data_IF_775269133054
#
_entry.id   IF_775269133054
#
_cell.length_a   1.000
_cell.length_b   1.000
_cell.length_c   1.000
_cell.angle_alpha   90.00
_cell.angle_beta   90.00
_cell.angle_gamma   90.00
#
_symmetry.space_group_name_H-M   'P 1'
#
loop_
_entity.id
_entity.type
_entity.pdbx_description
1 polymer ?
#
# COMPACT_ATOMS: atom_id res chain seq x y z
N UNK A 1 -17.21 12.59 -1.56
CA UNK A 1 -16.37 13.52 -2.68
C UNK A 1 -14.91 13.37 -2.51
N UNK A 2 -14.05 12.88 -3.40
CA UNK A 2 -13.32 13.15 -3.34
C UNK A 2 -12.56 14.27 -3.37
N UNK A 3 -11.65 15.29 -2.84
CA UNK A 3 -11.42 16.96 -2.96
C UNK A 3 -9.60 16.37 -2.71
N UNK A 4 -8.70 16.53 -3.42
CA UNK A 4 -7.70 16.26 -2.83
C UNK A 4 -7.20 17.41 -2.19
N UNK A 5 -7.64 18.39 -1.89
CA UNK A 5 -7.34 20.01 -1.76
C UNK A 5 -7.93 20.36 -0.05
N UNK A 6 -8.80 19.18 0.06
CA UNK A 6 -9.15 19.18 1.82
C UNK A 6 -7.96 18.47 2.62
N UNK A 7 -8.12 19.59 3.86
CA UNK A 7 -6.29 19.13 4.80
C UNK A 7 -7.21 17.87 5.76
N UNK A 8 -6.63 17.34 6.39
CA UNK A 8 -6.58 16.17 6.98
C UNK A 8 -7.86 16.35 8.39
N UNK A 9 -7.44 17.37 9.04
CA UNK A 9 -8.31 18.25 10.23
C UNK A 9 -9.42 18.13 9.84
N UNK A 10 -9.65 19.15 8.31
CA UNK A 10 -11.19 19.20 7.83
C UNK A 10 -12.14 17.58 7.69
N UNK A 11 -11.33 16.84 6.88
CA UNK A 11 -11.98 15.70 6.74
C UNK A 11 -12.34 14.87 8.22
N UNK A 12 -11.05 15.35 9.48
CA UNK A 12 -11.51 14.46 10.62
C UNK A 12 -12.86 15.59 11.25
N UNK A 13 -12.59 16.73 10.76
CA UNK A 13 -14.01 17.72 11.31
C UNK A 13 -15.21 17.22 10.76
N UNK A 14 -15.67 16.98 9.57
CA UNK A 14 -16.42 16.70 8.47
C UNK A 14 -17.44 14.61 9.76
N UNK A 15 -16.09 13.98 9.49
CA UNK A 15 -16.07 12.58 10.70
C UNK A 15 -17.19 13.46 11.86
N UNK A 16 -16.31 14.05 12.50
CA UNK A 16 -17.07 14.77 13.94
C UNK A 16 -18.44 15.17 14.01
N UNK A 17 -18.88 15.57 12.79
CA UNK A 17 -20.24 16.25 12.50
C UNK A 17 -21.23 15.22 12.73
N UNK A 18 -20.29 13.79 11.48
CA UNK A 18 -21.29 12.92 11.37
C UNK A 18 -21.50 11.47 12.32
N UNK A 19 -20.29 11.74 12.97
CA UNK A 19 -20.93 11.34 14.61
C UNK A 19 -22.20 12.02 14.93
N UNK A 20 -22.53 13.31 15.22
CA UNK A 20 -23.17 14.08 15.92
C UNK A 20 -25.05 13.81 14.98
N UNK A 21 -25.28 13.39 13.69
CA UNK A 21 -26.51 12.99 13.18
C UNK A 21 -26.82 12.31 13.76
N UNK A 22 -28.42 12.49 13.79
CA UNK A 22 -29.59 11.98 14.28
C UNK A 22 -29.56 10.63 14.09
N UNK A 23 -29.91 9.38 15.14
CA UNK A 23 -29.61 7.50 15.22
C UNK A 23 -29.41 7.66 13.54
N UNK A 24 -30.94 7.51 12.97
CA UNK A 24 -31.40 7.11 12.01
C UNK A 24 -30.97 7.40 10.84
N UNK A 25 -29.73 8.48 10.72
CA UNK A 25 -29.14 9.14 9.60
C UNK A 25 -27.83 9.06 10.03
N UNK A 26 -27.23 8.88 10.91
CA UNK A 26 -25.80 8.56 11.56
C UNK A 26 -24.99 7.27 10.90
N UNK A 27 -24.07 7.64 10.28
CA UNK A 27 -23.20 6.29 9.55
C UNK A 27 -22.70 5.41 10.27
N UNK A 28 -22.70 3.95 10.28
CA UNK A 28 -22.32 2.98 11.05
C UNK A 28 -20.62 2.57 10.94
N UNK A 29 -20.33 3.10 9.38
CA UNK A 29 -18.67 2.96 9.31
C UNK A 29 -18.54 4.05 8.64
N UNK A 30 -17.24 4.96 8.64
CA UNK A 30 -17.05 5.97 8.26
C UNK A 30 -15.54 5.85 7.77
N UNK A 31 -15.12 6.33 6.71
CA UNK A 31 -13.55 5.92 5.82
C UNK A 31 -13.18 7.05 5.74
N UNK A 32 -11.86 7.65 6.42
CA UNK A 32 -11.41 8.69 5.82
C UNK A 32 -9.87 8.07 4.99
N UNK A 33 -9.40 8.81 3.85
CA UNK A 33 -8.68 8.79 2.94
C UNK A 33 -7.68 10.09 2.81
N UNK A 34 -6.53 9.73 3.20
CA UNK A 34 -5.67 10.92 3.74
C UNK A 34 -4.19 11.25 2.46
N UNK A 35 -4.98 11.36 1.18
CA UNK A 35 -3.86 10.57 0.00
C UNK A 35 -2.58 11.50 0.35
N UNK A 36 -2.82 13.17 0.96
CA UNK A 36 -1.34 13.84 0.72
C UNK A 36 0.11 13.51 1.13
N UNK A 37 0.13 12.32 2.26
CA UNK A 37 1.38 11.54 2.65
C UNK A 37 1.86 11.48 1.66
N UNK A 38 0.92 10.78 0.76
CA UNK A 38 1.94 9.80 -0.73
C UNK A 38 2.19 10.78 -1.61
N UNK A 39 1.42 11.98 -1.69
CA UNK A 39 2.36 13.04 -2.35
C UNK A 39 3.37 13.83 -2.18
N UNK A 40 3.88 14.46 -1.09
CA UNK A 40 4.26 15.03 0.16
C UNK A 40 6.07 14.24 -0.13
N UNK A 41 5.31 12.92 0.57
CA UNK A 41 7.00 11.64 0.17
C UNK A 41 7.47 11.69 -1.18
N UNK A 42 6.83 11.43 -2.27
CA UNK A 42 6.95 11.75 -3.78
C UNK A 42 7.55 13.07 -3.77
N UNK A 43 8.09 13.91 -2.80
CA UNK A 43 8.51 15.55 -3.59
C UNK A 43 9.23 15.63 -2.61
N UNK A 44 9.20 15.12 -1.58
CA UNK A 44 10.06 15.06 0.02
C UNK A 44 11.36 13.96 0.33
N UNK A 45 10.98 12.62 -0.46
CA UNK A 45 11.54 11.13 0.39
C UNK A 45 10.66 11.02 1.63
N UNK A 46 10.65 9.78 1.60
CA UNK A 46 9.79 9.18 3.33
C UNK A 46 10.99 9.34 3.99
N UNK A 47 12.24 9.28 3.93
CA UNK A 47 13.30 9.52 4.78
C UNK A 47 13.50 11.09 5.71
N UNK A 48 12.76 12.02 4.69
CA UNK A 48 13.05 13.22 5.28
C UNK A 48 12.40 13.73 6.31
N UNK A 49 13.49 14.95 7.18
CA UNK A 49 12.48 15.36 8.40
C UNK A 49 11.21 16.21 8.16
N UNK A 50 11.56 16.69 6.92
CA UNK A 50 10.14 17.40 6.44
C UNK A 50 8.60 16.20 6.67
N UNK A 51 9.03 14.91 6.52
CA UNK A 51 7.98 13.74 6.55
C UNK A 51 7.18 14.06 7.76
N UNK A 52 8.55 14.44 8.93
CA UNK A 52 7.93 14.19 10.27
C UNK A 52 6.99 15.15 10.54
N UNK A 53 7.15 16.43 10.11
CA UNK A 53 6.23 17.35 10.21
C UNK A 53 4.47 17.31 9.60
N UNK A 54 4.47 16.20 8.80
CA UNK A 54 3.29 15.78 8.01
C UNK A 54 2.73 14.45 8.60
N UNK A 55 3.65 13.36 9.44
CA UNK A 55 3.39 12.35 9.84
C UNK A 55 2.58 13.34 11.15
N UNK A 56 2.90 14.32 12.34
CA UNK A 56 2.74 14.87 13.32
C UNK A 56 1.02 15.99 13.07
N UNK A 57 0.86 16.37 11.50
CA UNK A 57 -0.21 16.33 10.97
C UNK A 57 -1.41 15.61 10.99
N UNK A 58 -1.05 14.43 10.61
CA UNK A 58 -1.49 12.92 10.84
C UNK A 58 -2.23 12.46 12.35
N UNK A 59 -1.12 12.44 12.90
CA UNK A 59 -1.31 12.22 14.66
C UNK A 59 -2.30 13.25 15.14
N UNK A 60 -1.94 14.66 14.77
CA UNK A 60 -2.89 15.33 15.55
C UNK A 60 -4.30 15.78 15.15
N UNK A 61 -4.46 15.27 14.12
CA UNK A 61 -5.84 15.27 13.72
C UNK A 61 -6.50 13.53 13.92
N UNK A 62 -5.43 12.38 14.12
CA UNK A 62 -6.35 11.17 15.00
C UNK A 62 -6.24 11.39 16.51
N UNK A 63 -5.66 12.06 17.08
CA UNK A 63 -5.75 12.60 18.19
C UNK A 63 -6.73 14.09 18.70
N UNK A 64 -7.22 14.50 17.67
CA UNK A 64 -8.18 15.23 17.49
C UNK A 64 -9.41 14.12 17.91
N UNK A 65 -9.67 13.32 16.63
CA UNK A 65 -10.46 12.51 16.31
C UNK A 65 -11.32 12.13 17.57
N UNK A 66 -10.48 11.18 18.05
CA UNK A 66 -9.79 10.71 19.50
C UNK A 66 -10.49 11.00 20.47
N UNK A 67 -10.23 12.63 20.83
CA UNK A 67 -10.62 13.46 21.94
C UNK A 67 -12.11 13.39 21.84
N UNK A 68 -12.56 14.23 20.39
CA UNK A 68 -14.04 13.88 20.05
C UNK A 68 -15.14 13.00 20.22
N UNK A 69 -14.52 11.70 20.29
CA UNK A 69 -15.02 10.32 20.66
C UNK A 69 -15.04 10.14 22.15
N UNK A 70 -14.18 10.63 22.58
CA UNK A 70 -13.87 10.60 24.41
C UNK A 70 -14.96 11.47 24.77
N UNK A 71 -15.11 13.09 24.21
CA UNK A 71 -16.07 13.54 25.18
C UNK A 71 -17.93 13.76 25.17
N UNK A 72 -17.58 12.59 23.72
CA UNK A 72 -19.16 12.46 23.39
C UNK A 72 -19.35 11.12 23.87
N UNK A 73 -18.60 10.57 24.84
CA UNK A 73 -18.90 9.18 25.35
C UNK A 73 -18.89 8.31 24.36
N UNK A 74 -18.38 7.95 23.30
CA UNK A 74 -18.65 7.15 22.20
C UNK A 74 -17.47 6.19 22.91
N UNK A 75 -16.25 6.00 23.65
CA UNK A 75 -15.62 5.39 23.23
C UNK A 75 -15.91 3.42 23.47
N UNK A 76 -16.69 3.22 24.57
CA UNK A 76 -17.64 2.09 24.32
C UNK A 76 -18.17 1.55 23.36
N UNK A 77 -18.44 2.44 22.67
CA UNK A 77 -19.15 2.15 21.64
C UNK A 77 -18.88 2.13 19.74
N UNK A 78 -17.67 2.91 19.70
CA UNK A 78 -16.91 3.43 18.83
C UNK A 78 -15.94 2.38 18.72
N UNK A 79 -15.18 1.94 17.69
CA UNK A 79 -13.63 1.33 16.66
C UNK A 79 -13.14 2.70 16.31
N UNK A 80 -11.91 2.24 16.12
CA UNK A 80 -10.63 3.24 15.06
C UNK A 80 -9.93 2.01 14.58
N UNK A 81 -10.39 1.86 13.63
CA UNK A 81 -8.85 1.02 12.83
C UNK A 81 -7.94 2.28 11.95
N UNK A 82 -6.86 2.11 11.95
CA UNK A 82 -6.06 2.26 11.29
C UNK A 82 -4.87 1.58 10.13
N UNK A 83 -4.88 2.40 8.98
CA UNK A 83 -4.56 1.41 7.99
C UNK A 83 -3.48 2.18 7.01
N UNK A 84 -2.12 1.71 6.45
CA UNK A 84 -2.11 1.98 5.28
C UNK A 84 -2.34 0.78 4.16
N UNK A 85 -2.15 1.70 3.02
CA UNK A 85 -2.04 0.45 1.64
C UNK A 85 -0.86 -0.01 1.17
N UNK A 86 0.25 0.90 1.79
CA UNK A 86 1.46 0.16 1.25
C UNK A 86 2.64 1.01 2.33
N UNK A 87 3.73 0.64 2.40
CA UNK A 87 4.86 1.29 2.55
C UNK A 87 5.93 2.10 1.21
N UNK A 88 6.40 2.57 1.58
CA UNK A 88 7.41 3.74 0.55
C UNK A 88 9.12 3.45 0.41
N UNK A 89 9.53 3.78 -0.28
CA UNK A 89 11.01 3.95 -0.22
C UNK A 89 11.92 4.82 -1.14
N UNK A 90 12.64 5.60 -1.06
CA UNK A 90 13.57 6.24 -1.71
C UNK A 90 14.06 5.88 -2.74
N UNK A 91 14.40 6.41 -3.44
CA UNK A 91 15.47 6.07 -5.00
C UNK A 91 16.23 7.12 -5.56
N UNK A 92 17.03 6.80 -6.21
CA UNK A 92 18.75 6.98 -6.99
C UNK A 92 18.21 6.81 -8.03
N UNK A 93 19.67 7.59 -8.39
CA UNK A 93 19.73 7.89 -10.19
C UNK A 93 21.04 6.76 -10.57
N UNK A 94 21.60 6.22 -9.26
CA UNK A 94 22.24 5.06 -9.03
C UNK A 94 21.48 3.85 -9.19
N UNK A 95 19.98 3.63 -9.44
CA UNK A 95 19.91 2.39 -9.16
C UNK A 95 18.55 2.50 -10.48
N UNK A 96 19.42 2.68 -11.71
CA UNK A 96 18.27 2.67 -13.07
C UNK A 96 18.84 1.58 -13.25
N UNK A 97 17.62 1.01 -14.44
CA UNK A 97 17.70 -0.38 -14.98
C UNK A 97 16.96 0.35 -16.59
N UNK A 98 18.03 0.85 -17.14
CA UNK A 98 17.59 1.16 -18.70
C UNK A 98 16.91 0.20 -19.88
N UNK A 99 15.58 0.11 -19.92
CA UNK A 99 15.11 -0.49 -20.65
C UNK A 99 15.34 -1.13 -21.87
N UNK A 100 15.61 -0.04 -22.58
CA UNK A 100 16.46 0.16 -23.78
C UNK A 100 17.34 0.05 -24.36
N UNK A 101 18.56 -0.27 -23.16
CA UNK A 101 19.80 -0.91 -23.03
C UNK A 101 19.61 -2.47 -23.73
N UNK A 102 17.74 -3.24 -22.99
CA UNK A 102 17.53 -4.84 -22.75
C UNK A 102 17.19 -4.97 -23.83
N UNK A 103 15.96 -4.35 -24.00
CA UNK A 103 14.72 -4.33 -25.65
C UNK A 103 15.47 -3.65 -26.89
N UNK A 104 15.48 -4.29 -27.93
CA UNK A 104 15.87 -4.24 -28.96
C UNK A 104 14.57 -2.97 -29.45
N UNK A 105 14.78 -2.30 -30.22
CA UNK A 105 13.79 -1.32 -30.63
C UNK A 105 11.98 -1.43 -31.02
N UNK A 106 12.46 -2.50 -32.16
CA UNK A 106 10.92 -3.35 -32.33
C UNK A 106 10.47 -3.74 -31.23
N UNK A 107 10.75 -4.16 -30.22
CA UNK A 107 10.13 -4.30 -28.86
C UNK A 107 9.50 -3.27 -27.71
N UNK A 108 10.20 -2.16 -27.67
CA UNK A 108 10.07 -1.39 -27.00
C UNK A 108 8.53 -0.27 -27.41
N UNK A 109 8.03 -0.89 -28.33
CA UNK A 109 6.53 -0.22 -28.61
C UNK A 109 5.03 -1.30 -27.58
N UNK A 110 5.92 -2.32 -27.12
CA UNK A 110 4.92 -3.03 -26.49
C UNK A 110 5.12 -3.21 -24.98
N UNK A 111 5.91 -1.90 -24.57
CA UNK A 111 6.04 -1.26 -23.17
C UNK A 111 5.19 0.00 -22.70
N UNK A 112 4.20 -0.26 -21.82
CA UNK A 112 3.32 0.62 -21.46
C UNK A 112 3.53 1.36 -20.67
N UNK A 113 4.13 1.42 -19.48
CA UNK A 113 4.70 2.50 -19.28
C UNK A 113 6.21 3.43 -19.83
N UNK A 114 5.90 4.43 -20.02
CA UNK A 114 7.06 5.35 -20.69
C UNK A 114 7.54 6.55 -19.03
N UNK A 115 7.33 5.98 -18.13
CA UNK A 115 7.68 6.66 -16.74
C UNK A 115 8.65 5.88 -15.91
N UNK A 116 9.70 6.07 -14.97
CA UNK A 116 9.95 5.66 -14.02
C UNK A 116 9.52 4.55 -13.27
N UNK A 117 9.35 3.66 -13.01
CA UNK A 117 8.51 2.24 -12.84
C UNK A 117 9.16 1.24 -12.17
N UNK A 118 8.33 0.71 -10.91
CA UNK A 118 8.58 -0.11 -9.56
C UNK A 118 8.52 -1.39 -10.54
N UNK A 119 7.45 -1.04 -11.49
CA UNK A 119 6.82 -2.58 -12.22
C UNK A 119 6.77 -1.85 -13.70
N UNK A 120 7.66 -3.20 -14.11
CA UNK A 120 7.63 -3.23 -15.50
C UNK A 120 6.19 -3.41 -16.47
N UNK A 121 5.23 -2.82 -16.93
CA UNK A 121 4.38 -3.44 -17.74
C UNK A 121 3.97 -3.42 -19.40
N UNK A 122 3.33 -4.36 -19.65
CA UNK A 122 3.11 -4.38 -21.25
C UNK A 122 2.01 -3.90 -21.52
N UNK A 123 1.36 -3.53 -23.24
CA UNK A 123 0.38 -3.69 -23.72
C UNK A 123 -0.19 -4.97 -23.89
N UNK A 124 -2.04 -5.05 -23.53
CA UNK A 124 -2.23 -5.74 -24.01
C UNK A 124 -2.42 -6.84 -24.90
N UNK A 125 -3.02 -8.02 -25.58
CA UNK A 125 -3.05 -8.36 -26.50
C UNK A 125 -1.74 -8.71 -27.34
N UNK A 126 -0.26 -9.28 -26.82
CA UNK A 126 0.81 -9.04 -27.46
C UNK A 126 1.02 -10.55 -27.70
N UNK A 127 1.22 -11.06 -29.57
CA UNK A 127 1.15 -12.23 -29.57
C UNK A 127 1.65 -13.07 -28.79
N UNK A 128 2.18 -14.21 -29.00
CA UNK A 128 2.79 -15.15 -27.83
C UNK A 128 4.56 -15.17 -27.97
N UNK A 129 4.64 -15.18 -29.66
CA UNK A 129 5.78 -15.22 -30.43
C UNK A 129 6.87 -14.24 -29.36
N UNK A 130 6.01 -12.69 -29.59
CA UNK A 130 6.56 -11.47 -29.02
C UNK A 130 6.86 -11.42 -27.22
N UNK A 131 5.69 -12.18 -26.84
CA UNK A 131 5.64 -11.91 -25.37
C UNK A 131 7.02 -12.84 -25.06
N UNK A 132 7.58 -14.37 -26.10
CA UNK A 132 8.15 -15.18 -25.57
C UNK A 132 9.72 -14.57 -25.99
N UNK A 133 9.90 -13.30 -27.06
CA UNK A 133 11.04 -12.60 -27.24
C UNK A 133 11.47 -11.39 -26.29
N UNK A 134 10.53 -11.04 -25.85
CA UNK A 134 10.71 -10.25 -24.62
C UNK A 134 11.35 -11.05 -23.59
N UNK A 135 10.07 -11.71 -23.05
CA UNK A 135 10.77 -12.71 -21.82
C UNK A 135 11.95 -13.14 -21.62
N UNK A 136 12.56 -13.52 -23.27
CA UNK A 136 13.93 -14.07 -23.41
C UNK A 136 15.01 -12.71 -23.09
N UNK A 137 14.75 -11.75 -23.35
CA UNK A 137 15.53 -10.47 -24.04
C UNK A 137 15.89 -10.34 -22.21
N UNK A 138 14.86 -9.98 -21.08
CA UNK A 138 14.80 -9.89 -20.00
C UNK A 138 15.06 -10.67 -19.00
N UNK A 139 14.82 -12.16 -19.40
CA UNK A 139 15.10 -13.13 -18.54
C UNK A 139 16.78 -13.21 -18.50
N UNK A 140 17.66 -13.16 -19.49
CA UNK A 140 18.91 -13.12 -20.03
C UNK A 140 19.90 -11.78 -18.96
N UNK A 141 19.39 -10.58 -18.89
CA UNK A 141 19.44 -9.35 -18.16
C UNK A 141 19.23 -10.02 -16.53
N UNK A 142 18.68 -10.94 -16.29
CA UNK A 142 18.23 -10.84 -14.75
C UNK A 142 19.81 -11.11 -14.16
N UNK A 143 20.72 -11.81 -14.69
CA UNK A 143 22.02 -12.70 -14.46
C UNK A 143 22.85 -11.08 -14.25
N UNK A 144 22.50 -10.14 -14.58
CA UNK A 144 23.94 -9.02 -14.11
C UNK A 144 22.93 -7.93 -13.87
N UNK A 145 21.54 -7.52 -14.07
CA UNK A 145 20.76 -6.42 -13.60
C UNK A 145 19.88 -6.84 -12.16
N UNK A 146 19.40 -5.88 -12.00
CA UNK A 146 18.64 -5.58 -10.65
C UNK A 146 17.11 -5.78 -10.49
N UNK A 147 16.59 -6.91 -11.09
CA UNK A 147 15.12 -7.14 -11.34
C UNK A 147 14.69 -8.49 -11.27
N UNK A 148 13.99 -9.56 -11.04
CA UNK A 148 13.07 -10.49 -11.40
C UNK A 148 12.28 -10.41 -12.30
N UNK A 149 12.33 -11.25 -13.53
CA UNK A 149 10.88 -11.22 -14.55
C UNK A 149 10.10 -12.73 -13.92
N UNK A 150 8.90 -12.93 -14.77
CA UNK A 150 8.39 -13.60 -14.65
C UNK A 150 7.31 -13.56 -15.70
N UNK A 151 6.79 -14.77 -16.62
CA UNK A 151 5.34 -14.94 -17.47
C UNK A 151 4.41 -14.73 -16.06
N UNK A 152 3.29 -14.56 -16.88
CA UNK A 152 1.94 -14.62 -15.35
C UNK A 152 1.80 -16.09 -15.40
N UNK A 153 1.91 -17.11 -16.12
CA UNK A 153 1.50 -17.96 -15.61
C UNK A 153 2.81 -19.06 -14.67
N UNK A 154 3.33 -18.24 -14.17
CA UNK A 154 5.01 -18.61 -13.81
C UNK A 154 4.79 -17.60 -12.67
N UNK A 155 4.18 -17.21 -12.41
CA UNK A 155 4.15 -15.87 -11.02
C UNK A 155 4.34 -16.67 -9.93
N UNK A 156 5.07 -16.53 -8.86
CA UNK A 156 5.13 -17.54 -7.35
C UNK A 156 4.07 -17.11 -6.78
N UNK A 157 3.02 -18.36 -6.46
CA UNK A 157 1.66 -18.77 -5.70
C UNK A 157 1.62 -17.48 -4.66
N UNK A 158 2.77 -17.03 -4.17
CA UNK A 158 2.11 -16.12 -2.83
C UNK A 158 2.15 -14.94 -3.25
N UNK A 159 2.15 -14.35 -4.36
CA UNK A 159 1.46 -13.03 -5.16
C UNK A 159 0.13 -13.12 -5.25
N UNK A 160 -0.64 -14.19 -5.33
CA UNK A 160 -1.71 -14.62 -6.15
C UNK A 160 -2.56 -13.68 -7.48
N UNK A 161 -1.04 -13.43 -7.99
CA UNK A 161 -1.33 -12.56 -9.21
C UNK A 161 -0.84 -12.93 -10.16
N UNK A 162 -1.38 -14.13 -10.80
CA UNK A 162 -1.96 -14.53 -12.08
C UNK A 162 -3.50 -14.47 -13.05
N UNK A 163 -4.40 -14.94 -12.14
CA UNK A 163 -5.47 -15.25 -12.83
C UNK A 163 -6.65 -13.86 -13.32
N UNK A 164 -6.09 -13.25 -14.12
CA UNK A 164 -6.53 -12.33 -14.64
C UNK A 164 -6.31 -11.78 -15.86
N UNK A 165 -7.52 -11.61 -16.90
CA UNK A 165 -6.77 -10.98 -17.97
C UNK A 165 -6.50 -9.44 -18.27
N UNK A 166 -6.47 -9.03 -17.01
CA UNK A 166 -5.66 -7.27 -17.04
C UNK A 166 -4.40 -7.20 -16.54
N UNK A 167 -3.68 -8.75 -15.85
CA UNK A 167 -2.56 -8.57 -15.48
C UNK A 167 -1.55 -9.15 -17.08
N UNK A 168 -0.35 -8.33 -16.44
CA UNK A 168 0.68 -8.03 -17.80
C UNK A 168 1.09 -9.73 -18.36
N UNK A 169 0.92 -10.40 -19.36
CA UNK A 169 1.85 -11.34 -19.86
C UNK A 169 3.04 -11.50 -19.16
N UNK A 170 3.79 -10.90 -18.87
CA UNK A 170 4.79 -10.80 -18.44
C UNK A 170 5.10 -9.76 -16.91
N UNK A 171 5.99 -10.03 -16.26
CA UNK A 171 6.09 -8.90 -14.81
C UNK A 171 7.56 -9.18 -14.46
N UNK A 172 8.27 -7.65 -14.38
CA UNK A 172 9.34 -7.63 -13.96
C UNK A 172 9.34 -6.69 -12.92
N UNK A 173 9.98 -7.32 -11.77
CA UNK A 173 9.95 -6.68 -10.33
C UNK A 173 11.06 -6.19 -10.43
N UNK A 174 11.49 -4.64 -10.12
CA UNK A 174 12.94 -4.23 -9.80
C UNK A 174 13.12 -4.72 -8.12
N UNK A 175 14.70 -5.10 -7.69
CA UNK A 175 14.69 -5.28 -6.69
C UNK A 175 14.45 -3.44 -5.39
N UNK A 176 14.61 -3.77 -4.45
CA UNK A 176 13.85 -2.36 -3.83
C UNK A 176 14.77 -1.23 -4.23
N UNK A 177 14.24 -0.59 -4.49
CA UNK A 177 14.91 1.42 -4.68
C UNK A 177 15.30 1.20 -6.45
N UNK A 178 15.52 -0.11 -6.95
CA UNK A 178 15.68 0.20 -8.53
C UNK A 178 14.21 0.43 -9.45
N UNK A 179 14.63 1.01 -10.87
CA UNK A 179 13.27 1.66 -11.47
C UNK A 179 13.80 1.49 -12.91
N UNK A 180 12.43 0.97 -13.67
CA UNK A 180 12.97 0.70 -15.19
C UNK A 180 12.70 1.99 -15.33
N UNK A 181 13.91 2.72 -16.29
CA UNK A 181 13.15 3.90 -17.34
C UNK A 181 14.11 3.46 -18.99
N UNK A 182 13.70 4.68 -19.44
CA UNK A 182 14.70 4.67 -21.20
C UNK A 182 15.82 5.72 -21.04
N UNK A 183 16.77 5.77 -21.59
CA UNK A 183 17.92 6.84 -21.94
C UNK A 183 17.16 8.51 -22.43
N UNK A 184 15.73 8.24 -23.04
CA UNK A 184 15.26 9.38 -23.16
C UNK A 184 14.22 10.24 -22.23
N UNK A 185 14.62 9.50 -20.86
CA UNK A 185 14.17 10.13 -19.72
C UNK A 185 15.32 10.83 -18.94
N UNK A 186 14.40 12.57 -18.14
CA UNK A 186 15.33 12.92 -17.64
C UNK A 186 14.88 12.28 -16.06
N UNK A 187 16.11 11.96 -15.25
CA UNK A 187 15.43 11.10 -14.23
C UNK A 187 15.98 12.30 -12.96
N UNK A 188 14.30 12.84 -12.72
CA UNK A 188 14.78 13.68 -11.49
C UNK A 188 15.49 12.54 -10.60
N UNK A 189 16.39 13.35 -9.61
CA UNK A 189 17.05 12.78 -8.13
C UNK A 189 15.98 13.07 -6.91
N UNK A 190 15.19 12.34 -6.23
CA UNK A 190 14.33 12.68 -5.07
C UNK A 190 13.38 12.36 -4.92
N UNK A 191 12.92 11.36 -5.83
CA UNK A 191 11.78 10.39 -5.86
C UNK A 191 11.55 9.37 -4.64
N UNK A 192 10.64 8.88 -4.35
CA UNK A 192 10.13 7.63 -3.54
C UNK A 192 9.52 6.73 -4.82
N UNK A 193 8.73 5.53 -4.11
CA UNK A 193 8.17 4.36 -4.93
C UNK A 193 7.77 3.60 -4.65
N UNK A 194 6.55 3.00 -4.92
CA UNK A 194 5.98 2.08 -4.25
C UNK A 194 5.60 0.66 -4.97
N UNK A 195 5.13 -0.35 -4.75
CA UNK A 195 4.44 -1.24 -5.48
C UNK A 195 5.80 -2.11 -5.91
N UNK A 196 6.65 -2.97 -5.49
CA UNK A 196 7.95 -3.48 -5.43
C UNK A 196 7.09 -4.93 -4.55
N UNK A 197 8.08 -5.91 -4.38
CA UNK A 197 7.87 -7.45 -3.71
C UNK A 197 7.29 -6.72 -1.98
N UNK A 198 6.00 -7.31 -1.82
CA UNK A 198 4.80 -7.12 -0.89
C UNK A 198 5.44 -7.45 0.39
N UNK A 199 6.63 -8.56 0.27
CA UNK A 199 7.47 -8.97 1.89
C UNK A 199 8.69 -8.38 1.52
N UNK A 200 9.05 -7.21 0.82
CA UNK A 200 10.18 -6.44 0.87
C UNK A 200 9.89 -5.12 2.41
N UNK A 201 10.35 -5.17 3.39
CA UNK A 201 10.30 -4.48 4.69
C UNK A 201 9.96 -2.89 4.23
N UNK A 202 10.63 -2.13 3.46
CA UNK A 202 9.81 -1.05 3.11
C UNK A 202 8.56 -0.97 2.57
N UNK A 203 7.93 -1.96 1.95
CA UNK A 203 6.63 -1.99 1.34
C UNK A 203 5.69 -2.44 2.62
N UNK A 204 6.10 -2.94 3.85
CA UNK A 204 5.17 -3.05 4.66
C UNK A 204 4.18 -1.87 5.23
N UNK A 205 3.02 -2.33 5.41
CA UNK A 205 2.56 -1.39 5.78
C UNK A 205 2.05 -0.91 7.45
N UNK A 206 0.90 0.00 7.55
CA UNK A 206 0.85 0.27 9.40
C UNK A 206 -0.77 -0.62 9.06
N UNK A 207 -1.17 -1.39 10.75
CA UNK A 207 -2.28 -1.42 11.46
C UNK A 207 -2.86 -1.20 12.41
N UNK A 208 -3.31 -0.41 13.08
CA UNK A 208 -4.00 -0.46 14.47
C UNK A 208 -5.15 -0.02 14.68
N UNK A 209 -5.37 -0.86 16.01
CA UNK A 209 -7.31 -0.95 15.87
C UNK A 209 -7.11 -0.64 17.42
N UNK A 210 -8.49 0.20 18.11
CA UNK A 210 -8.82 -0.13 19.21
C UNK A 210 -10.59 0.15 19.36
N UNK A 211 -11.16 -0.22 20.56
CA UNK A 211 -12.26 -0.39 20.45
C UNK A 211 -13.08 -1.36 21.50
N UNK A 212 -14.39 -1.35 21.71
CA UNK A 212 -14.45 -2.33 22.78
C UNK A 212 -14.47 -3.50 22.82
N UNK A 213 -14.68 -4.40 21.19
CA UNK A 213 -14.51 -5.42 21.00
C UNK A 213 -12.92 -5.34 20.52
N UNK A 214 -11.64 -4.42 20.33
CA UNK A 214 -10.74 -5.25 19.87
C UNK A 214 -9.74 -5.56 21.46
N UNK A 215 -10.62 -4.35 22.68
CA UNK A 215 -9.95 -4.81 23.76
C UNK A 215 -10.82 -6.01 25.13
N UNK A 216 -11.47 -6.75 24.13
CA UNK A 216 -11.73 -8.28 24.82
C UNK A 216 -11.23 -9.00 23.62
N UNK A 217 -10.30 -9.21 23.17
CA UNK A 217 -9.43 -10.32 22.85
C UNK A 217 -7.91 -9.53 22.80
N UNK A 218 -7.63 -8.28 22.93
CA UNK A 218 -6.65 -8.32 23.10
C UNK A 218 -5.87 -6.57 24.31
N UNK A 219 -5.14 -7.01 25.19
CA UNK A 219 -4.84 -6.24 26.04
C UNK A 219 -4.80 -4.82 24.97
N UNK A 220 -4.56 -3.43 25.76
CA UNK A 220 -4.23 -2.27 25.09
C UNK A 220 -2.37 -2.36 25.18
N UNK A 221 -1.78 -2.31 23.89
CA UNK A 221 -0.48 -2.04 23.91
C UNK A 221 -0.05 -3.39 23.26
N UNK A 222 -0.88 -4.60 22.82
CA UNK A 222 -0.41 -5.74 22.19
C UNK A 222 -0.14 -5.62 21.13
N UNK A 223 1.33 -6.32 20.37
CA UNK A 223 1.58 -6.03 19.39
C UNK A 223 1.44 -7.47 18.60
N UNK A 224 0.83 -7.33 17.22
CA UNK A 224 0.55 -8.37 16.70
C UNK A 224 2.02 -9.27 15.88
N UNK A 225 1.59 -9.97 15.06
CA UNK A 225 3.09 -10.64 14.11
C UNK A 225 2.00 -9.69 12.58
N UNK A 226 3.21 -9.88 11.82
CA UNK A 226 2.87 -9.47 10.46
C UNK A 226 1.61 -10.01 10.01
N UNK A 227 0.72 -9.41 9.65
CA UNK A 227 -0.51 -10.32 8.16
C UNK A 227 -0.28 -9.62 7.05
N UNK A 228 -1.14 -10.07 6.31
CA UNK A 228 -1.55 -9.57 5.16
C UNK A 228 -2.70 -9.22 5.34
N UNK A 229 -2.95 -7.99 4.72
CA UNK A 229 -4.28 -6.60 4.44
C UNK A 229 -5.26 -7.65 3.88
N UNK A 230 -5.62 -8.48 3.17
CA UNK A 230 -6.69 -9.33 2.99
C UNK A 230 -7.46 -9.73 3.92
N UNK A 231 -6.50 -9.77 5.54
CA UNK A 231 -8.15 -10.29 6.55
C UNK A 231 -8.37 -9.05 6.98
N UNK A 232 -8.28 -7.82 6.44
CA UNK A 232 -8.61 -6.44 7.52
C UNK A 232 -10.32 -6.55 7.34
N UNK A 233 -10.61 -7.54 5.51
CA UNK A 233 -12.15 -7.06 5.75
C UNK A 233 -12.94 -8.03 6.32
N UNK A 234 -12.50 -9.17 7.02
CA UNK A 234 -12.95 -9.69 7.91
C UNK A 234 -12.94 -9.30 9.09
N UNK A 235 -12.17 -8.79 9.94
CA UNK A 235 -12.00 -8.23 10.79
C UNK A 235 -12.86 -6.90 11.08
N UNK A 236 -13.51 -6.44 10.09
CA UNK A 236 -14.31 -4.78 10.08
C UNK A 236 -15.80 -5.81 9.83
N UNK A 237 -15.80 -7.02 9.50
CA UNK A 237 -17.02 -7.14 8.97
C UNK A 237 -17.73 -7.95 10.04
N UNK A 238 -16.76 -8.32 11.31
CA UNK A 238 -16.87 -8.84 13.37
C UNK A 238 -17.00 -7.71 13.69
N UNK A 239 -16.34 -6.97 13.66
CA UNK A 239 -16.34 -5.61 14.32
C UNK A 239 -17.50 -4.67 13.98
N UNK A 240 -18.33 -4.28 13.32
CA UNK A 240 -19.93 -4.49 12.44
C UNK A 240 -20.88 -5.28 13.09
N UNK A 241 -20.60 -6.47 13.16
CA UNK A 241 -21.92 -7.47 13.48
C UNK A 241 -22.81 -7.72 11.83
N UNK A 242 -21.73 -7.56 10.96
CA UNK A 242 -22.69 -8.50 9.84
C UNK A 242 -21.58 -9.88 9.00
N UNK A 243 -22.46 -10.20 8.17
CA UNK A 243 -22.01 -10.99 7.75
C UNK A 243 -21.14 -11.18 6.80
N UNK A 244 -19.67 -11.62 6.58
CA UNK A 244 -18.69 -11.20 5.65
C UNK A 244 -19.23 -11.83 4.06
N UNK A 245 -19.11 -10.96 3.16
CA UNK A 245 -19.37 -11.93 1.76
C UNK A 245 -17.86 -12.80 1.63
N UNK A 246 -17.69 -13.97 0.54
CA UNK A 246 -16.71 -14.85 0.21
C UNK A 246 -15.79 -13.91 -0.08
N UNK A 247 -14.62 -14.24 0.57
CA UNK A 247 -13.00 -13.55 0.28
C UNK A 247 -12.22 -14.14 0.61
N UNK A 248 -10.58 -13.54 0.39
CA UNK A 248 -9.82 -14.69 0.91
C UNK A 248 -9.45 -14.65 2.18
N UNK A 249 -9.65 -13.69 3.32
CA UNK A 249 -9.20 -13.71 4.78
C UNK A 249 -9.33 -14.84 5.43
N UNK A 250 -8.86 -15.02 6.56
CA UNK A 250 -8.86 -16.53 7.18
C UNK A 250 -8.66 -16.27 8.56
N UNK A 251 -8.13 -15.27 9.19
CA UNK A 251 -8.26 -15.12 10.47
C UNK A 251 -9.49 -14.39 11.24
N UNK A 252 -9.99 -14.11 11.17
CA UNK A 252 -11.48 -13.28 11.57
C UNK A 252 -10.46 -11.98 12.26
N UNK A 253 -11.30 -12.27 13.43
CA UNK A 253 -10.62 -11.12 14.43
C UNK A 253 -9.50 -11.58 15.72
N UNK A 254 -8.77 -12.83 15.36
CA UNK A 254 -7.65 -13.76 15.98
C UNK A 254 -6.42 -13.57 15.45
N UNK A 255 -5.75 -12.65 15.07
CA UNK A 255 -4.74 -11.92 15.21
C UNK A 255 -3.49 -12.51 15.25
N UNK A 256 -2.21 -13.18 14.82
CA UNK A 256 -1.26 -13.79 15.70
C UNK A 256 -0.80 -12.68 16.91
N UNK A 257 0.30 -13.18 17.89
CA UNK A 257 0.56 -11.98 18.93
C UNK A 257 2.07 -12.26 18.94
N UNK A 258 3.07 -10.88 19.10
CA UNK A 258 4.34 -11.11 19.30
C UNK A 258 4.69 -11.06 20.76
N UNK A 259 5.05 -12.04 21.54
CA UNK A 259 5.47 -12.15 22.88
C UNK A 259 6.55 -11.42 23.45
N UNK A 260 7.59 -10.99 22.44
CA UNK A 260 8.93 -10.70 23.09
C UNK A 260 8.76 -9.21 21.72
N UNK A 261 8.21 -7.98 21.72
CA UNK A 261 7.71 -7.14 20.53
C UNK A 261 9.42 -6.47 20.78
N UNK A 262 10.19 -6.36 19.29
CA UNK A 262 11.48 -5.46 18.93
C UNK A 262 11.56 -4.03 20.02
N UNK A 263 10.45 -3.58 20.37
CA UNK A 263 10.15 -2.19 21.22
C UNK A 263 9.25 -2.80 21.82
N UNK A 264 9.55 -2.43 23.78
CA UNK A 264 8.47 -2.56 24.71
C UNK A 264 7.11 -1.47 24.43
N UNK A 265 6.75 -2.08 24.64
CA UNK A 265 5.10 -1.03 24.86
C UNK A 265 5.65 0.09 25.73
N UNK A 266 5.73 1.39 25.16
CA UNK A 266 5.76 2.10 26.15
C UNK A 266 4.43 2.52 26.91
#
# INVERSE_FOLDING_TARGET
PVSKSMKVKEQIQTVVEWLDLPYNTRPQMISVHVPQMEEKSHKEKPDSPKMDEHIKEVDDAIGYLTKEIFSRNLDPHAHIVIVSDHGMVSTSKYKLIYIDDILPHHLLEYVKNASPSSVLHFRPNISSNVVQEIYQQLIHHTKTSHFKVYLRENMPIRYHYKHSDRISPIQAIPNIGYQFVTHSMEFNEGGDHEGYDNLADAMGSIFLARGPKVSKIYKPGTVLEPFVNVEVYGFMTELLNINAAPNNGTVGTKFPILYEPPFPPK
#
